data_IF_390461066753
#
_entry.id   IF_390461066753
#
_cell.length_a   1.000
_cell.length_b   1.000
_cell.length_c   1.000
_cell.angle_alpha   90.00
_cell.angle_beta   90.00
_cell.angle_gamma   90.00
#
_symmetry.space_group_name_H-M   'P 1'
#
loop_
_entity.id
_entity.type
_entity.pdbx_description
1 polymer ?
#
# COMPACT_ATOMS: atom_id res chain seq x y z
N UNK A 1 40.42 -16.57 -5.32
CA UNK A 1 38.83 -17.20 -5.26
C UNK A 1 38.81 -16.74 -3.42
N UNK A 2 38.49 -14.81 -4.05
CA UNK A 2 37.88 -13.78 -2.94
C UNK A 2 36.52 -14.02 -2.65
N UNK A 3 36.23 -14.47 -1.51
CA UNK A 3 34.67 -14.12 -0.92
C UNK A 3 33.61 -13.20 -1.41
N UNK A 4 33.31 -13.25 -2.19
CA UNK A 4 32.11 -11.86 -2.74
C UNK A 4 30.97 -12.53 -1.93
N UNK A 5 30.88 -12.26 -0.55
CA UNK A 5 30.01 -12.24 0.57
C UNK A 5 29.08 -11.10 0.13
N UNK A 6 27.85 -10.80 -0.48
CA UNK A 6 27.29 -9.90 -0.47
C UNK A 6 27.07 -9.36 0.47
N UNK A 7 26.91 -8.01 1.04
CA UNK A 7 26.72 -7.47 2.32
C UNK A 7 25.24 -7.86 3.09
N UNK A 8 25.25 -8.11 4.11
CA UNK A 8 24.51 -9.22 5.08
C UNK A 8 23.10 -7.66 4.62
N UNK A 9 22.36 -8.93 3.90
CA UNK A 9 20.74 -8.24 3.54
C UNK A 9 20.34 -7.66 4.65
N UNK A 10 19.60 -6.41 4.27
CA UNK A 10 18.61 -6.02 4.90
C UNK A 10 17.72 -6.49 5.81
N UNK A 11 17.26 -6.96 6.70
CA UNK A 11 16.23 -7.88 6.68
C UNK A 11 15.19 -6.91 7.25
N UNK A 12 14.02 -6.89 6.25
CA UNK A 12 12.82 -5.83 6.20
C UNK A 12 11.49 -6.59 7.02
N UNK A 13 11.53 -8.06 7.15
CA UNK A 13 10.32 -8.63 7.59
C UNK A 13 10.75 -8.08 9.41
N UNK A 14 11.80 -8.07 10.17
CA UNK A 14 12.17 -7.72 11.43
C UNK A 14 12.26 -6.56 11.33
N UNK A 15 12.29 -5.57 10.84
CA UNK A 15 11.87 -4.29 10.88
C UNK A 15 10.87 -3.78 10.40
N UNK A 16 9.96 -4.35 10.14
CA UNK A 16 8.59 -4.36 9.37
C UNK A 16 7.72 -4.45 11.09
N UNK A 17 8.50 -5.77 11.53
CA UNK A 17 7.63 -6.22 12.99
C UNK A 17 7.89 -5.55 14.16
N UNK A 18 9.35 -4.57 14.08
CA UNK A 18 9.62 -3.67 15.03
C UNK A 18 8.69 -2.54 14.95
N UNK A 19 8.37 -2.03 13.53
CA UNK A 19 7.51 -0.88 13.61
C UNK A 19 5.94 -0.94 14.21
N UNK A 20 5.52 -2.33 13.62
CA UNK A 20 4.22 -3.23 14.26
C UNK A 20 3.78 -3.09 15.71
N UNK A 21 5.09 -3.19 16.62
CA UNK A 21 5.58 -3.22 17.76
C UNK A 21 5.76 -2.05 18.08
N UNK A 22 5.87 -1.08 17.81
CA UNK A 22 6.23 0.39 18.22
C UNK A 22 4.81 0.99 18.37
N UNK A 23 4.62 2.13 19.61
CA UNK A 23 3.90 2.86 19.71
C UNK A 23 2.96 3.52 18.66
N UNK A 24 1.82 3.17 18.45
CA UNK A 24 1.12 3.94 17.24
C UNK A 24 1.45 5.41 16.82
N UNK A 25 1.18 6.05 15.27
CA UNK A 25 1.67 7.43 15.12
C UNK A 25 0.66 7.85 14.87
N UNK A 26 0.87 9.57 15.12
CA UNK A 26 1.79 10.17 14.66
C UNK A 26 2.39 10.79 15.98
N UNK A 27 3.52 10.94 16.00
CA UNK A 27 4.79 10.80 16.62
C UNK A 27 4.90 12.36 16.37
N UNK A 28 5.15 13.37 17.42
CA UNK A 28 5.19 14.84 17.56
C UNK A 28 6.60 15.29 18.36
N UNK A 29 7.45 15.98 17.63
CA UNK A 29 8.14 16.45 18.48
C UNK A 29 7.05 18.15 19.48
N UNK A 30 8.13 17.43 20.83
CA UNK A 30 7.60 18.75 22.10
C UNK A 30 8.89 19.28 23.02
N UNK A 31 8.56 20.82 23.09
CA UNK A 31 9.43 21.09 23.67
C UNK A 31 8.62 21.52 25.05
N UNK A 32 9.03 21.02 26.04
CA UNK A 32 8.69 20.84 27.89
C UNK A 32 9.58 21.13 28.79
N UNK A 33 9.08 22.01 29.67
CA UNK A 33 10.02 22.45 30.87
C UNK A 33 9.40 21.03 32.20
N UNK A 34 10.74 21.31 32.77
CA UNK A 34 10.45 20.74 34.18
C UNK A 34 10.29 21.53 35.32
N UNK A 35 10.12 20.83 36.06
CA UNK A 35 9.96 21.31 37.21
C UNK A 35 11.03 22.88 38.09
N UNK A 36 11.70 23.12 36.88
CA UNK A 36 13.22 23.94 37.24
C UNK A 36 12.63 25.26 36.32
N UNK A 37 11.76 25.37 35.44
CA UNK A 37 11.74 25.97 34.02
C UNK A 37 13.50 25.60 33.54
N UNK A 38 13.52 24.10 32.93
CA UNK A 38 14.51 23.76 32.34
C UNK A 38 13.90 23.31 31.22
N UNK A 39 14.60 22.66 29.99
CA UNK A 39 14.19 22.20 28.86
C UNK A 39 13.95 20.97 28.78
N UNK A 40 13.38 20.45 28.55
CA UNK A 40 13.19 19.15 28.25
C UNK A 40 12.47 18.82 26.86
N UNK A 41 13.61 18.23 25.77
CA UNK A 41 13.01 18.10 24.44
C UNK A 41 12.97 16.05 24.48
N UNK A 42 11.24 16.41 23.85
CA UNK A 42 10.95 14.24 23.41
C UNK A 42 10.15 14.50 22.26
N UNK A 43 9.54 13.21 22.15
CA UNK A 43 8.80 12.60 20.90
C UNK A 43 7.45 12.41 21.36
N UNK A 44 6.65 12.48 21.37
CA UNK A 44 5.67 12.23 22.07
C UNK A 44 4.06 11.97 21.08
N UNK A 45 3.00 11.71 21.62
CA UNK A 45 2.05 11.08 20.87
C UNK A 45 0.95 12.15 20.64
N UNK A 46 1.00 13.13 21.27
CA UNK A 46 0.26 14.96 21.05
C UNK A 46 1.09 15.82 20.72
N UNK A 47 0.54 16.32 19.56
CA UNK A 47 1.47 17.80 18.88
C UNK A 47 1.87 18.66 20.13
N UNK A 48 2.67 19.58 20.34
CA UNK A 48 3.35 20.32 20.86
C UNK A 48 1.89 21.93 21.03
N UNK A 49 1.98 22.12 21.79
CA UNK A 49 1.36 23.78 22.24
C UNK A 49 2.05 24.79 22.06
N UNK A 50 2.82 24.97 21.92
CA UNK A 50 3.84 26.40 22.03
C UNK A 50 4.25 26.56 22.80
N UNK A 51 3.98 26.62 24.17
CA UNK A 51 3.17 26.89 25.73
C UNK A 51 4.67 26.47 26.36
N UNK A 52 5.49 25.51 26.34
CA UNK A 52 6.81 24.87 27.38
C UNK A 52 5.72 24.59 28.29
N UNK A 53 4.87 23.30 28.05
CA UNK A 53 4.21 23.08 28.92
C UNK A 53 5.12 22.68 30.01
N UNK A 54 4.61 22.44 31.03
CA UNK A 54 5.51 22.23 32.45
C UNK A 54 5.06 20.74 33.17
N UNK A 55 5.82 19.77 34.10
CA UNK A 55 5.35 19.02 34.72
C UNK A 55 4.87 19.70 35.86
N UNK A 56 3.57 19.08 36.86
CA UNK A 56 3.04 18.26 36.07
C UNK A 56 1.82 18.40 35.15
N UNK A 57 1.78 19.44 34.93
CA UNK A 57 0.97 20.01 34.03
C UNK A 57 0.19 19.43 32.28
N UNK A 58 1.58 18.37 31.84
CA UNK A 58 1.50 17.52 31.09
C UNK A 58 1.82 16.10 31.52
N UNK A 59 0.79 15.31 30.74
CA UNK A 59 0.83 14.03 31.00
C UNK A 59 2.25 13.21 30.72
N UNK A 60 3.11 13.10 31.66
CA UNK A 60 4.40 12.48 31.29
C UNK A 60 4.55 10.73 29.90
N UNK A 61 3.09 10.26 30.10
CA UNK A 61 2.67 8.97 29.46
C UNK A 61 2.42 9.18 28.11
N UNK A 62 2.55 10.39 27.73
CA UNK A 62 1.94 10.77 26.37
C UNK A 62 3.65 11.13 25.47
N UNK A 63 4.81 11.08 26.05
CA UNK A 63 6.03 10.61 26.27
C UNK A 63 6.82 9.61 25.42
N UNK A 64 7.29 9.08 23.97
CA UNK A 64 7.79 8.30 23.42
C UNK A 64 9.64 7.93 23.60
N UNK A 65 9.66 9.30 23.75
CA UNK A 65 11.37 9.40 23.77
C UNK A 65 11.93 10.45 24.63
N UNK A 66 12.55 10.66 25.30
CA UNK A 66 13.60 12.35 25.70
C UNK A 66 15.17 12.06 24.53
N UNK A 67 15.19 13.74 23.92
CA UNK A 67 16.70 14.10 23.34
C UNK A 67 17.37 14.70 24.30
N UNK A 68 16.70 15.55 25.24
CA UNK A 68 17.00 16.52 26.33
C UNK A 68 16.16 16.02 27.32
N UNK A 69 16.62 16.28 28.58
CA UNK A 69 16.43 16.71 30.07
C UNK A 69 17.55 17.43 30.46
N UNK A 70 17.37 18.46 30.44
CA UNK A 70 18.09 19.58 31.15
C UNK A 70 18.32 19.90 32.75
N UNK A 71 17.23 19.52 33.29
CA UNK A 71 17.56 19.18 35.12
C UNK A 71 16.36 18.11 35.89
N UNK A 72 17.30 17.19 36.83
CA UNK A 72 19.28 17.02 36.14
C UNK A 72 19.08 16.75 34.81
N UNK A 73 20.68 16.66 34.78
CA UNK A 73 21.14 16.79 33.21
C UNK A 73 21.02 15.40 33.02
N UNK A 74 20.59 14.71 32.29
CA UNK A 74 20.72 13.24 32.27
C UNK A 74 20.38 12.66 31.06
N UNK A 75 19.55 12.66 30.02
CA UNK A 75 19.47 13.03 28.71
C UNK A 75 20.34 13.95 27.69
N UNK A 76 21.23 14.18 27.58
CA UNK A 76 22.12 15.37 27.02
C UNK A 76 23.05 14.51 26.05
N UNK A 77 22.88 14.69 24.60
CA UNK A 77 23.76 14.23 23.53
C UNK A 77 24.80 15.42 23.43
N UNK A 78 26.49 14.74 23.27
CA UNK A 78 27.50 15.69 23.52
C UNK A 78 27.50 16.57 22.40
N UNK A 79 26.96 15.74 21.13
CA UNK A 79 27.03 17.00 19.73
C UNK A 79 26.04 18.15 19.86
N UNK A 80 25.43 18.47 20.67
CA UNK A 80 23.70 19.34 21.39
C UNK A 80 23.05 19.10 20.23
N UNK A 81 22.89 18.21 19.52
CA UNK A 81 21.97 17.89 18.38
C UNK A 81 20.40 17.70 18.89
N UNK A 82 19.98 17.48 20.45
CA UNK A 82 18.91 17.05 20.89
C UNK A 82 17.85 16.97 20.07
N UNK A 83 17.14 18.64 19.44
CA UNK A 83 15.87 18.45 18.31
C UNK A 83 16.31 18.09 17.47
N UNK A 84 17.23 18.04 16.83
CA UNK A 84 17.37 17.04 15.38
C UNK A 84 17.21 15.53 15.54
N UNK A 85 18.07 15.14 16.70
CA UNK A 85 17.11 13.58 17.25
C UNK A 85 16.32 13.65 17.41
N UNK A 86 15.27 14.64 18.36
CA UNK A 86 13.78 14.69 18.07
C UNK A 86 13.06 14.52 16.95
N UNK A 87 13.10 15.52 15.95
CA UNK A 87 12.61 15.29 14.69
C UNK A 87 13.17 14.77 14.15
N UNK A 88 14.17 13.73 13.66
CA UNK A 88 14.23 12.58 13.22
C UNK A 88 13.67 11.32 13.62
N UNK A 89 13.72 10.98 15.07
CA UNK A 89 12.98 10.19 15.81
C UNK A 89 11.17 10.04 14.84
N UNK A 90 10.50 11.28 15.46
CA UNK A 90 9.58 11.70 15.12
C UNK A 90 9.31 11.46 13.24
N UNK A 91 9.54 12.04 12.69
CA UNK A 91 9.90 11.88 11.38
C UNK A 91 10.23 9.64 10.70
N UNK A 92 10.82 9.30 11.76
CA UNK A 92 10.71 8.14 11.38
C UNK A 92 10.28 6.95 11.52
N UNK A 93 9.09 7.68 11.99
CA UNK A 93 7.60 6.65 12.55
C UNK A 93 6.92 6.45 11.52
N UNK A 94 6.93 7.62 10.27
CA UNK A 94 6.15 7.44 8.94
C UNK A 94 6.98 7.20 8.34
N UNK A 95 8.27 7.56 8.07
CA UNK A 95 9.12 7.31 7.15
C UNK A 95 9.51 5.89 7.00
N UNK A 96 9.77 5.78 7.88
CA UNK A 96 10.83 3.93 7.88
C UNK A 96 10.03 2.88 7.00
N UNK A 97 8.74 2.88 7.53
CA UNK A 97 7.19 1.44 7.07
C UNK A 97 7.43 1.81 5.61
N UNK A 98 7.12 3.59 5.11
CA UNK A 98 7.08 3.74 4.12
C UNK A 98 8.30 3.49 3.46
N UNK A 99 9.93 3.14 3.61
CA UNK A 99 10.92 2.70 2.78
C UNK A 99 11.05 1.43 3.02
N UNK A 100 10.33 1.10 4.04
CA UNK A 100 10.50 -0.71 3.71
C UNK A 100 9.31 -1.42 2.73
N UNK A 101 8.45 -0.48 2.79
CA UNK A 101 7.04 -1.21 1.54
C UNK A 101 8.38 -0.71 -0.20
N UNK A 102 8.90 0.80 -0.08
CA UNK A 102 9.39 0.70 -1.37
C UNK A 102 10.77 0.25 -1.39
N UNK A 103 11.34 -0.69 -0.82
CA UNK A 103 12.68 -1.49 -0.43
C UNK A 103 12.18 -3.04 -1.32
N UNK A 104 10.98 -3.31 -0.47
CA UNK A 104 10.36 -4.90 -1.11
C UNK A 104 10.13 -4.77 -2.21
N UNK A 105 9.43 -3.49 -2.81
CA UNK A 105 9.18 -3.00 -4.17
C UNK A 105 10.19 -3.20 -5.47
N UNK A 106 11.15 -2.53 -4.84
CA UNK A 106 12.34 -2.40 -5.80
C UNK A 106 13.17 -3.36 -5.98
N UNK A 107 13.11 -4.04 -4.55
CA UNK A 107 14.22 -5.51 -4.27
C UNK A 107 12.97 -6.69 -5.38
N UNK A 108 11.60 -6.83 -5.47
CA UNK A 108 11.01 -7.68 -6.52
C UNK A 108 11.04 -6.85 -8.03
N UNK A 109 11.23 -5.20 -8.34
CA UNK A 109 11.05 -4.79 -9.20
C UNK A 109 12.48 -5.60 -10.28
N UNK A 110 13.76 -5.65 -9.48
CA UNK A 110 14.73 -5.85 -9.83
C UNK A 110 14.50 -7.41 -10.32
N UNK A 111 14.13 -8.25 -9.19
CA UNK A 111 14.03 -10.06 -9.39
C UNK A 111 12.64 -10.30 -10.74
N UNK A 112 11.58 -10.10 -10.30
CA UNK A 112 10.80 -10.15 -11.28
C UNK A 112 10.04 -9.30 -12.63
N UNK A 113 9.88 -7.95 -12.77
CA UNK A 113 9.99 -6.95 -13.03
C UNK A 113 8.67 -6.19 -13.72
N UNK A 114 7.46 -6.02 -12.73
CA UNK A 114 6.55 -5.22 -12.30
C UNK A 114 5.94 -5.74 -10.55
N UNK A 115 6.06 -4.74 -9.66
CA UNK A 115 5.68 -4.69 -8.24
C UNK A 115 5.05 -4.88 -7.75
N UNK A 116 4.76 -5.76 -6.40
CA UNK A 116 3.58 -6.23 -5.29
C UNK A 116 3.65 -5.26 -4.18
N UNK A 117 2.41 -5.55 -3.89
CA UNK A 117 3.15 -4.87 -2.24
C UNK A 117 1.59 -5.87 -1.51
N UNK A 118 2.02 -5.80 0.34
CA UNK A 118 1.67 -6.95 0.68
C UNK A 118 0.68 -7.78 0.78
N UNK A 119 0.36 -8.99 0.91
CA UNK A 119 -0.32 -9.97 1.54
C UNK A 119 -1.49 -10.56 0.33
N UNK A 120 -0.93 -11.40 -0.08
CA UNK A 120 -1.48 -12.32 -0.88
C UNK A 120 -0.74 -13.67 -1.12
N UNK A 121 -1.51 -14.83 -0.85
CA UNK A 121 -1.45 -16.17 -0.84
C UNK A 121 -2.29 -16.06 -2.50
N UNK A 122 -1.58 -16.64 -3.31
CA UNK A 122 -2.34 -16.59 -4.56
C UNK A 122 -1.14 -15.63 -5.45
N UNK A 123 -0.70 -16.23 -6.71
CA UNK A 123 0.46 -15.73 -7.71
C UNK A 123 -0.29 -15.52 -8.92
N UNK A 124 -1.85 -15.50 -8.42
CA UNK A 124 -2.71 -14.68 -9.87
C UNK A 124 -3.27 -13.30 -10.14
N UNK A 125 -3.14 -12.15 -9.33
CA UNK A 125 -3.04 -10.99 -9.57
C UNK A 125 -2.03 -10.02 -9.25
N UNK A 126 -1.82 -9.13 -10.15
CA UNK A 126 -0.50 -8.09 -9.78
C UNK A 126 -0.47 -7.51 -8.78
N UNK A 127 -1.82 -7.25 -8.23
CA UNK A 127 -1.91 -6.26 -7.29
C UNK A 127 -2.66 -6.78 -6.22
N UNK A 128 -2.12 -6.44 -4.66
CA UNK A 128 -2.45 -6.91 -3.29
C UNK A 128 -4.17 -6.67 -3.55
N UNK A 129 -4.31 -8.10 -2.83
CA UNK A 129 -5.69 -8.11 -2.80
C UNK A 129 -6.18 -8.98 -1.29
N UNK A 130 -7.05 -8.23 -0.57
CA UNK A 130 -7.67 -8.81 0.77
C UNK A 130 -8.65 -10.26 0.19
N UNK A 131 -8.96 -10.73 1.45
CA UNK A 131 -9.40 -12.35 1.09
C UNK A 131 -11.14 -12.09 0.22
N UNK A 132 -11.90 -10.77 0.80
CA UNK A 132 -12.88 -10.87 0.51
C UNK A 132 -12.70 -9.99 -1.52
N UNK A 133 -11.74 -9.44 -1.89
CA UNK A 133 -11.11 -8.71 -2.91
C UNK A 133 -10.96 -9.99 -3.86
N UNK A 134 -10.19 -10.63 -3.54
CA UNK A 134 -9.40 -11.73 -4.20
C UNK A 134 -10.72 -12.51 -4.55
N UNK A 135 -11.65 -13.27 -4.08
CA UNK A 135 -12.67 -13.64 -4.32
C UNK A 135 -13.54 -12.42 -5.37
N UNK A 136 -13.92 -11.31 -5.31
CA UNK A 136 -14.72 -10.90 -6.15
C UNK A 136 -13.98 -10.78 -7.34
N UNK A 137 -12.60 -10.77 -7.21
CA UNK A 137 -11.74 -10.57 -8.67
C UNK A 137 -11.66 -12.60 -9.54
N UNK A 138 -11.93 -12.95 -8.55
CA UNK A 138 -11.98 -14.33 -9.53
C UNK A 138 -13.24 -14.77 -9.96
N UNK A 139 -14.08 -14.25 -8.90
CA UNK A 139 -15.58 -14.03 -9.90
C UNK A 139 -15.90 -13.76 -11.23
N UNK A 140 -15.07 -12.07 -11.56
CA UNK A 140 -14.84 -11.62 -12.60
C UNK A 140 -13.98 -12.18 -13.79
N UNK A 141 -13.10 -13.25 -13.27
CA UNK A 141 -12.30 -14.16 -14.30
C UNK A 141 -13.46 -15.08 -14.39
N UNK A 142 -14.04 -15.83 -13.82
CA UNK A 142 -14.92 -16.96 -13.96
C UNK A 142 -16.06 -16.22 -14.76
N UNK A 143 -16.90 -15.28 -14.51
CA UNK A 143 -17.26 -14.90 -15.70
C UNK A 143 -17.19 -14.30 -17.00
N UNK A 144 -15.96 -14.18 -17.56
CA UNK A 144 -15.12 -14.02 -18.50
C UNK A 144 -14.75 -15.59 -19.23
N UNK A 145 -14.67 -16.40 -18.21
CA UNK A 145 -14.56 -17.95 -18.13
C UNK A 145 -15.78 -18.31 -19.34
N UNK A 146 -17.13 -18.22 -18.24
CA UNK A 146 -17.90 -18.74 -18.57
C UNK A 146 -19.01 -18.42 -19.62
N UNK A 147 -18.99 -17.17 -19.72
CA UNK A 147 -20.01 -16.27 -20.32
C UNK A 147 -19.40 -15.93 -21.86
N UNK A 148 -17.89 -16.02 -21.62
CA UNK A 148 -17.60 -15.02 -23.09
C UNK A 148 -16.75 -16.09 -23.28
N UNK A 149 -15.98 -17.06 -22.69
CA UNK A 149 -15.38 -18.56 -23.38
C UNK A 149 -13.74 -18.39 -23.81
N UNK A 150 -13.23 -16.70 -22.91
CA UNK A 150 -12.05 -17.66 -23.14
C UNK A 150 -11.27 -17.64 -21.73
N UNK A 151 -10.18 -18.20 -22.34
CA UNK A 151 -8.94 -19.01 -21.16
C UNK A 151 -8.94 -18.17 -19.89
N UNK A 152 -8.58 -18.52 -18.25
CA UNK A 152 -8.59 -18.44 -17.16
C UNK A 152 -7.32 -17.64 -17.31
N UNK A 153 -6.27 -18.26 -17.94
CA UNK A 153 -4.76 -17.31 -18.43
C UNK A 153 -5.27 -16.15 -18.30
N UNK A 154 -5.89 -15.78 -20.04
CA UNK A 154 -6.29 -14.03 -20.50
C UNK A 154 -6.92 -13.30 -19.87
N UNK A 155 -8.21 -14.28 -19.16
CA UNK A 155 -9.15 -13.66 -18.37
C UNK A 155 -8.15 -12.71 -17.01
N UNK A 156 -7.11 -13.90 -16.28
CA UNK A 156 -6.65 -12.81 -15.40
C UNK A 156 -5.47 -11.72 -15.72
N UNK A 157 -5.32 -12.00 -17.12
CA UNK A 157 -4.07 -10.99 -17.61
C UNK A 157 -4.89 -9.96 -17.97
N UNK A 158 -6.02 -10.02 -18.61
CA UNK A 158 -7.07 -8.96 -18.79
C UNK A 158 -7.65 -7.93 -17.60
N UNK A 159 -8.04 -8.56 -16.10
CA UNK A 159 -8.05 -8.21 -15.08
C UNK A 159 -6.59 -7.22 -14.27
N UNK A 160 -5.59 -7.98 -14.82
CA UNK A 160 -4.24 -7.61 -14.07
C UNK A 160 -3.78 -5.93 -14.95
N UNK A 161 -4.07 -6.10 -16.84
CA UNK A 161 -3.60 -4.92 -17.41
C UNK A 161 -4.61 -3.82 -17.06
N UNK A 162 -5.85 -4.00 -16.85
CA UNK A 162 -7.14 -2.86 -16.37
C UNK A 162 -6.98 -2.44 -14.67
N UNK A 163 -6.84 -3.31 -13.77
CA UNK A 163 -6.78 -3.11 -12.52
C UNK A 163 -5.61 -2.79 -11.89
N UNK A 164 -4.51 -3.67 -12.11
CA UNK A 164 -2.78 -3.62 -11.64
C UNK A 164 -2.16 -2.97 -11.99
N UNK A 165 -2.13 -1.47 -12.33
CA UNK A 165 -2.30 -0.31 -12.79
C UNK A 165 -2.05 1.02 -11.38
N UNK A 166 -1.73 1.56 -11.60
CA UNK A 166 -1.10 2.64 -10.67
C UNK A 166 -2.64 3.53 -10.27
N UNK A 167 -3.68 4.07 -11.69
CA UNK A 167 -4.49 5.06 -11.58
C UNK A 167 -5.56 4.03 -10.81
N UNK A 168 -5.65 2.98 -11.87
CA UNK A 168 -6.66 2.00 -11.27
C UNK A 168 -7.01 1.49 -9.74
N UNK A 169 -6.07 1.42 -8.83
CA UNK A 169 -6.19 0.83 -7.54
C UNK A 169 -6.88 2.26 -6.76
N UNK A 170 -5.75 3.55 -7.32
CA UNK A 170 -6.17 4.92 -6.48
C UNK A 170 -7.98 5.19 -6.65
N UNK A 171 -8.94 4.76 -7.85
CA UNK A 171 -9.84 5.22 -8.25
C UNK A 171 -11.27 4.27 -7.03
N UNK A 172 -10.64 3.24 -6.13
CA UNK A 172 -11.76 3.27 -4.91
C UNK A 172 -12.15 1.76 -5.14
N UNK A 173 -11.59 0.57 -4.90
CA UNK A 173 -12.03 -0.85 -4.71
C UNK A 173 -13.47 -0.89 -3.91
N UNK A 174 -13.65 0.39 -3.63
CA UNK A 174 -15.20 0.79 -2.89
C UNK A 174 -16.59 1.25 -3.83
N UNK A 175 -15.77 1.75 -5.06
CA UNK A 175 -16.78 1.66 -5.88
C UNK A 175 -16.94 0.28 -6.92
N UNK A 176 -16.12 -0.72 -6.61
CA UNK A 176 -16.15 -1.95 -7.11
C UNK A 176 -17.37 -3.24 -6.52
N UNK A 177 -17.24 -2.86 -5.11
CA UNK A 177 -18.20 -3.73 -4.40
C UNK A 177 -19.62 -2.75 -4.40
N UNK A 178 -20.20 -2.26 -5.27
CA UNK A 178 -21.42 -1.59 -5.66
C UNK A 178 -22.40 -2.30 -6.88
N UNK A 179 -21.43 -2.53 -7.82
CA UNK A 179 -21.76 -3.34 -8.93
C UNK A 179 -21.48 -4.76 -9.14
N UNK A 180 -22.20 -5.66 -9.65
CA UNK A 180 -21.50 -6.94 -9.69
C UNK A 180 -20.57 -7.70 -10.89
N UNK A 181 -19.56 -8.54 -10.67
CA UNK A 181 -18.53 -8.99 -11.07
C UNK A 181 -18.73 -8.98 -12.97
N UNK A 182 -19.95 -8.90 -13.29
CA UNK A 182 -20.16 -8.62 -14.46
C UNK A 182 -20.17 -7.57 -15.54
N UNK A 183 -20.39 -6.46 -14.72
CA UNK A 183 -20.54 -5.46 -14.90
C UNK A 183 -18.68 -4.89 -15.28
N UNK A 184 -17.88 -5.32 -14.52
CA UNK A 184 -16.58 -4.95 -14.43
C UNK A 184 -15.76 -6.14 -15.78
N UNK A 185 -16.26 -7.11 -15.44
CA UNK A 185 -15.48 -8.16 -16.28
C UNK A 185 -15.85 -7.52 -18.37
N UNK A 186 -17.39 -7.30 -18.44
CA UNK A 186 -17.81 -6.41 -19.32
C UNK A 186 -17.14 -5.62 -19.99
N UNK A 187 -16.90 -4.65 -18.86
CA UNK A 187 -16.01 -3.76 -18.98
C UNK A 187 -15.13 -4.03 -19.44
N UNK A 188 -13.70 -4.77 -19.01
CA UNK A 188 -12.59 -5.25 -19.45
C UNK A 188 -12.69 -5.92 -20.86
N UNK A 189 -13.97 -6.67 -20.70
CA UNK A 189 -13.51 -7.47 -22.23
C UNK A 189 -14.20 -6.31 -23.64
N UNK A 190 -15.27 -6.07 -23.37
CA UNK A 190 -15.87 -5.19 -24.39
C UNK A 190 -15.63 -3.76 -24.84
N UNK A 191 -15.60 -3.44 -26.00
CA UNK A 191 -15.83 -1.95 -26.44
C UNK A 191 -16.51 -1.46 -26.69
N UNK A 192 -16.93 -0.15 -26.51
CA UNK A 192 -18.25 0.56 -26.74
C UNK A 192 -18.90 0.33 -28.31
N UNK A 193 -19.81 -0.04 -28.08
CA UNK A 193 -21.07 -0.13 -29.74
C UNK A 193 -21.21 1.15 -30.56
N UNK A 194 -21.49 1.11 -31.71
CA UNK A 194 -21.98 2.31 -32.69
C UNK A 194 -22.69 3.08 -31.89
N UNK A 195 -23.42 2.44 -31.11
CA UNK A 195 -24.37 3.65 -29.83
C UNK A 195 -23.59 4.43 -28.43
N UNK A 196 -22.26 3.68 -28.46
CA UNK A 196 -21.63 4.11 -27.24
C UNK A 196 -21.87 3.64 -26.17
N UNK A 197 -22.46 2.40 -26.09
CA UNK A 197 -22.68 1.48 -24.71
C UNK A 197 -21.73 0.33 -24.49
N UNK A 198 -21.80 -0.17 -23.12
CA UNK A 198 -21.20 -0.95 -22.57
C UNK A 198 -21.91 -2.15 -22.41
N UNK A 199 -22.15 -3.12 -22.60
CA UNK A 199 -23.16 -4.14 -21.67
C UNK A 199 -22.41 -4.44 -20.48
N UNK A 200 -23.56 -4.84 -19.69
CA UNK A 200 -23.31 -4.33 -17.89
C UNK A 200 -23.54 -5.74 -17.03
N UNK A 201 -23.70 -7.19 -17.66
CA UNK A 201 -23.84 -7.78 -17.94
C UNK A 201 -25.68 -8.86 -17.23
N UNK A 202 -26.52 -7.64 -16.79
CA UNK A 202 -27.76 -7.82 -17.04
C UNK A 202 -28.74 -8.01 -18.57
N UNK A 203 -29.02 -9.44 -18.02
CA UNK A 203 -29.96 -9.91 -19.25
C UNK A 203 -30.99 -9.13 -19.92
N UNK A 204 -31.55 -8.48 -19.10
CA UNK A 204 -32.86 -7.41 -20.00
C UNK A 204 -32.12 -5.95 -20.33
N UNK A 205 -31.01 -5.26 -19.65
CA UNK A 205 -30.37 -3.89 -20.11
C UNK A 205 -29.74 -4.33 -21.63
N UNK A 206 -28.99 -5.32 -21.53
CA UNK A 206 -27.99 -6.15 -22.65
C UNK A 206 -29.23 -7.14 -23.52
N UNK A 207 -30.32 -7.02 -23.21
CA UNK A 207 -30.91 -7.78 -24.38
C UNK A 207 -31.11 -7.26 -25.93
N UNK A 208 -30.64 -6.24 -26.14
CA UNK A 208 -30.57 -5.24 -27.92
C UNK A 208 -29.07 -6.05 -28.02
N UNK A 209 -28.31 -6.51 -27.51
CA UNK A 209 -26.61 -6.59 -27.76
C UNK A 209 -26.59 -7.93 -28.36
N UNK A 210 -25.99 -7.52 -29.51
CA UNK A 210 -25.34 -8.63 -30.41
C UNK A 210 -23.90 -8.65 -30.09
N UNK A 211 -23.65 -9.94 -29.11
CA UNK A 211 -22.63 -10.17 -28.61
C UNK A 211 -21.22 -10.83 -29.44
N UNK A 212 -21.67 -11.38 -31.06
CA UNK A 212 -21.20 -11.92 -31.79
C UNK A 212 -20.78 -10.90 -32.68
N UNK A 213 -20.95 -9.62 -32.93
CA UNK A 213 -20.65 -8.62 -33.70
C UNK A 213 -19.85 -7.38 -32.76
N UNK A 214 -19.96 -7.69 -31.34
CA UNK A 214 -19.80 -6.58 -30.54
C UNK A 214 -18.07 -6.27 -30.25
N UNK A 215 -17.63 -4.30 -30.47
CA UNK A 215 -16.68 -4.74 -30.14
C UNK A 215 -15.46 -5.29 -29.03
N UNK A 216 -14.31 -5.84 -29.30
CA UNK A 216 -13.68 -6.51 -28.48
C UNK A 216 -12.42 -5.97 -28.46
N UNK A 217 -11.69 -5.55 -26.88
CA UNK A 217 -10.85 -4.89 -26.52
C UNK A 217 -9.67 -5.76 -26.76
N UNK A 218 -8.66 -5.63 -27.29
CA UNK A 218 -8.06 -6.07 -27.75
C UNK A 218 -6.58 -6.95 -26.16
N UNK A 219 -6.77 -8.34 -26.31
CA UNK A 219 -5.60 -8.50 -24.93
C UNK A 219 -3.98 -8.05 -24.68
N UNK A 220 -4.20 -8.37 -23.88
CA UNK A 220 -3.28 -7.60 -23.26
C UNK A 220 -1.89 -8.57 -24.32
N UNK A 221 -0.20 -7.86 -24.34
CA UNK A 221 0.61 -8.26 -25.20
C UNK A 221 1.23 -9.67 -24.34
N UNK A 222 1.62 -10.57 -25.00
CA UNK A 222 1.86 -12.14 -24.33
C UNK A 222 3.09 -11.92 -23.68
N UNK A 223 3.84 -11.17 -24.32
CA UNK A 223 4.99 -10.75 -22.99
C UNK A 223 4.92 -10.05 -21.95
N UNK A 224 3.95 -9.29 -21.36
CA UNK A 224 3.48 -8.13 -20.70
C UNK A 224 3.27 -9.00 -19.32
N UNK A 225 3.96 -8.34 -18.46
CA UNK A 225 3.86 -8.84 -16.89
C UNK A 225 2.36 -9.25 -16.38
N UNK A 226 1.59 -8.92 -17.15
CA UNK A 226 -0.06 -8.99 -17.16
C UNK A 226 -0.35 -10.59 -17.00
N UNK A 227 0.12 -11.23 -17.62
CA UNK A 227 0.55 -12.92 -17.94
C UNK A 227 1.05 -13.79 -16.87
N UNK A 228 0.26 -13.63 -15.67
CA UNK A 228 1.00 -14.40 -14.25
C UNK A 228 0.53 -15.54 -14.10
N UNK A 229 -0.04 -16.39 -15.04
CA UNK A 229 -0.40 -17.88 -15.09
C UNK A 229 -0.21 -18.32 -17.16
N UNK A 230 0.22 -19.07 -17.10
CA UNK A 230 0.16 -20.38 -18.18
C UNK A 230 -1.09 -20.59 -19.05
N UNK A 231 -0.73 -20.52 -19.79
CA UNK A 231 -2.23 -21.15 -20.92
C UNK A 231 -2.50 -22.34 -20.84
#
# INVERSE_FOLDING_TARGET
>A
MTSDAAPDALDLDAIDELCRSATPGPWHVRNLDDDHAMNLVGVSTVPDTGRAGRWPDFDHRELIAATLVQQPRYVDCADGLWDQNAAFIAMAREAVPQLVAEVRRLRWLVEFGACPTAGTTGTEFVMPLDDEMLGYFREMADVLVERVGICRAEAIARINAVYGTRESVAFGVDLMGHELPEYWAYGIYYGRDHRGRLPVGDPTADADIDFATHPVRPAPPKDSPFWTLEE
#
